data_IF_707313907426
#
_entry.id   IF_707313907426
#
_cell.length_a   1.000
_cell.length_b   1.000
_cell.length_c   1.000
_cell.angle_alpha   90.00
_cell.angle_beta   90.00
_cell.angle_gamma   90.00
#
_symmetry.space_group_name_H-M   'P 1'
#
loop_
_entity.id
_entity.type
_entity.pdbx_description
1 polymer ?
#
# COMPACT_ATOMS: atom_id res chain seq x y z
N UNK A 1 -14.65 -27.86 6.39
CA UNK A 1 -15.44 -27.92 6.50
C UNK A 1 -17.03 -27.25 5.88
N UNK A 2 -17.73 -27.23 4.95
CA UNK A 2 -18.86 -26.32 4.92
C UNK A 2 -19.90 -26.02 6.26
N UNK A 3 -20.17 -24.93 6.23
CA UNK A 3 -20.40 -24.17 7.22
C UNK A 3 -22.13 -24.17 7.56
N UNK A 4 -22.50 -24.95 6.77
CA UNK A 4 -24.06 -25.19 6.63
C UNK A 4 -24.40 -26.92 7.27
N UNK A 5 -23.18 -27.31 7.88
CA UNK A 5 -22.73 -28.67 8.94
C UNK A 5 -22.95 -28.56 10.15
N UNK A 6 -22.68 -27.03 10.71
CA UNK A 6 -21.97 -27.01 11.81
C UNK A 6 -23.02 -26.40 12.76
N UNK A 7 -23.24 -26.43 14.13
CA UNK A 7 -23.85 -25.78 15.11
C UNK A 7 -23.31 -24.34 14.45
N UNK A 8 -24.17 -23.60 14.26
CA UNK A 8 -24.54 -22.08 14.68
C UNK A 8 -23.84 -20.90 15.45
N UNK A 9 -24.13 -21.72 16.97
CA UNK A 9 -23.73 -21.01 18.02
C UNK A 9 -22.11 -21.24 18.31
N UNK A 10 -22.02 -22.31 18.37
CA UNK A 10 -20.74 -22.44 18.60
C UNK A 10 -19.89 -22.14 17.61
N UNK A 11 -20.14 -21.81 16.50
CA UNK A 11 -19.25 -21.17 15.56
C UNK A 11 -19.33 -19.59 15.65
N UNK A 12 -20.27 -19.16 15.85
CA UNK A 12 -20.49 -17.52 16.34
C UNK A 12 -19.63 -17.27 17.64
N UNK A 13 -19.51 -18.59 18.48
CA UNK A 13 -19.04 -18.26 19.89
C UNK A 13 -17.26 -17.89 19.40
N UNK A 14 -16.64 -18.23 18.10
CA UNK A 14 -15.59 -18.47 17.98
C UNK A 14 -15.34 -17.55 17.13
N UNK A 15 -16.02 -16.52 16.74
CA UNK A 15 -15.64 -15.48 15.75
C UNK A 15 -15.83 -13.87 16.64
N UNK A 16 -15.00 -12.75 16.56
CA UNK A 16 -15.00 -11.80 16.96
C UNK A 16 -16.16 -10.72 16.38
N UNK A 17 -16.75 -9.99 16.47
CA UNK A 17 -17.53 -9.23 15.88
C UNK A 17 -17.65 -7.88 16.18
N UNK A 18 -17.43 -6.90 15.18
CA UNK A 18 -17.41 -5.52 15.91
C UNK A 18 -18.53 -4.84 14.33
N UNK A 19 -19.38 -4.74 15.72
CA UNK A 19 -20.70 -4.09 14.54
C UNK A 19 -20.18 -2.71 14.85
N UNK A 20 -21.16 -2.21 13.72
CA UNK A 20 -21.48 -0.37 12.99
C UNK A 20 -21.59 0.29 14.78
N UNK A 21 -21.29 1.54 14.40
CA UNK A 21 -21.68 2.13 15.84
C UNK A 21 -21.00 1.04 17.50
N UNK A 22 -19.60 0.25 16.86
CA UNK A 22 -19.24 -0.26 18.51
C UNK A 22 -20.93 -1.22 18.84
N UNK A 23 -21.95 -1.20 18.86
CA UNK A 23 -22.67 -2.15 19.14
C UNK A 23 -22.60 -2.41 20.94
N UNK A 24 -22.30 -1.52 21.54
CA UNK A 24 -22.04 -1.71 23.19
C UNK A 24 -23.57 -1.60 24.00
N UNK A 25 -23.55 -2.02 25.07
CA UNK A 25 -24.48 -1.98 26.02
C UNK A 25 -24.37 -1.18 26.69
N UNK A 26 -25.57 0.31 26.60
CA UNK A 26 -25.35 1.54 27.15
C UNK A 26 -25.80 1.35 28.84
N UNK A 27 -26.20 -0.09 29.98
CA UNK A 27 -26.15 -0.02 30.49
C UNK A 27 -25.12 -0.66 31.32
N UNK A 28 -24.08 -0.94 31.06
CA UNK A 28 -22.92 -1.68 31.04
C UNK A 28 -21.98 -1.08 31.18
N UNK A 29 -21.10 -1.01 32.12
CA UNK A 29 -19.68 -0.48 31.71
C UNK A 29 -18.70 -1.24 30.99
N UNK A 30 -17.52 -0.32 30.55
CA UNK A 30 -16.83 -1.02 29.36
C UNK A 30 -16.04 -2.25 30.07
N UNK A 31 -15.94 -2.50 31.19
CA UNK A 31 -15.57 -3.60 31.70
C UNK A 31 -16.65 -4.99 31.49
N UNK A 32 -18.07 -4.62 32.17
CA UNK A 32 -19.01 -5.32 31.70
C UNK A 32 -19.24 -5.68 30.43
N UNK A 33 -19.20 -5.00 29.07
CA UNK A 33 -19.86 -4.67 28.20
C UNK A 33 -18.42 -5.73 27.40
N UNK A 34 -17.06 -6.03 27.56
CA UNK A 34 -16.11 -6.83 27.58
C UNK A 34 -16.28 -8.07 28.07
N UNK A 35 -16.23 -8.15 29.21
CA UNK A 35 -16.87 -9.47 30.01
C UNK A 35 -17.74 -9.85 29.65
N UNK A 36 -18.84 -9.72 28.86
CA UNK A 36 -20.40 -10.22 28.42
C UNK A 36 -19.59 -11.47 27.83
N UNK A 37 -19.15 -11.86 26.57
CA UNK A 37 -18.26 -12.50 25.72
C UNK A 37 -17.39 -13.61 26.10
N UNK A 38 -17.01 -12.91 27.24
CA UNK A 38 -16.01 -13.77 28.38
C UNK A 38 -16.62 -14.76 29.15
N UNK A 39 -17.63 -14.52 29.23
CA UNK A 39 -18.05 -15.38 30.52
C UNK A 39 -19.85 -16.28 29.18
N UNK A 40 -19.49 -15.91 28.41
CA UNK A 40 -20.38 -16.27 27.62
C UNK A 40 -19.59 -17.69 27.19
N UNK A 41 -18.42 -17.64 26.76
CA UNK A 41 -17.54 -18.50 26.49
C UNK A 41 -17.02 -19.57 27.63
N UNK A 42 -17.55 -19.04 28.77
CA UNK A 42 -16.84 -19.75 30.23
C UNK A 42 -15.25 -19.87 30.21
N UNK A 43 -14.64 -18.33 30.40
CA UNK A 43 -13.63 -17.78 30.62
C UNK A 43 -13.66 -17.96 31.94
N UNK A 44 -12.29 -18.49 32.99
CA UNK A 44 -11.98 -18.59 34.30
C UNK A 44 -12.49 -16.88 34.69
N UNK A 45 -13.73 -17.05 35.87
CA UNK A 45 -13.89 -16.31 36.04
C UNK A 45 -12.72 -14.98 37.28
N UNK A 46 -12.02 -16.05 37.61
CA UNK A 46 -10.85 -15.25 38.53
C UNK A 46 -9.68 -14.86 37.14
N UNK A 47 -9.87 -14.73 36.23
CA UNK A 47 -8.51 -14.45 35.11
C UNK A 47 -9.03 -13.07 34.63
N UNK A 48 -10.47 -12.71 34.96
CA UNK A 48 -11.54 -11.81 33.52
C UNK A 48 -11.20 -10.68 33.83
N UNK A 49 -10.90 -10.02 34.96
CA UNK A 49 -10.29 -8.50 35.53
C UNK A 49 -9.24 -8.60 34.28
N UNK A 50 -8.36 -9.40 34.81
CA UNK A 50 -6.39 -9.04 34.85
C UNK A 50 -6.41 -8.94 33.11
N UNK A 51 -7.27 -9.80 32.67
CA UNK A 51 -7.66 -9.91 31.48
C UNK A 51 -8.58 -8.65 30.34
N UNK A 52 -9.15 -8.47 31.09
CA UNK A 52 -9.82 -7.00 30.49
C UNK A 52 -8.73 -6.29 30.55
N UNK A 53 -7.94 -5.66 31.58
CA UNK A 53 -6.88 -4.56 31.69
C UNK A 53 -6.14 -5.23 30.42
N UNK A 54 -5.63 -5.94 29.99
CA UNK A 54 -4.77 -6.48 28.77
C UNK A 54 -5.08 -6.05 27.59
N UNK A 55 -6.40 -6.05 27.61
CA UNK A 55 -7.26 -5.99 26.28
C UNK A 55 -7.34 -4.46 26.21
N UNK A 56 -7.52 -3.53 27.25
CA UNK A 56 -7.78 -2.38 27.28
C UNK A 56 -6.53 -1.52 26.92
N UNK A 57 -5.43 -1.81 27.48
CA UNK A 57 -3.68 -1.34 27.19
C UNK A 57 -3.86 -2.29 25.39
N UNK A 58 -4.51 -3.08 25.45
CA UNK A 58 -4.38 -3.70 23.88
C UNK A 58 -4.73 -2.58 22.62
N UNK A 59 -5.93 -1.91 23.22
CA UNK A 59 -6.78 -0.66 22.65
C UNK A 59 -6.21 0.79 23.11
N UNK A 60 -4.92 1.25 23.61
CA UNK A 60 -4.45 2.60 24.01
C UNK A 60 -5.35 2.69 24.87
N UNK A 61 -6.05 2.16 25.85
CA UNK A 61 -7.05 3.04 26.40
C UNK A 61 -6.72 2.55 28.20
N UNK A 62 -6.44 3.54 28.90
CA UNK A 62 -5.64 3.34 30.42
C UNK A 62 -6.87 2.50 30.91
N UNK A 63 -6.44 0.74 31.54
CA UNK A 63 -7.75 0.36 32.34
C UNK A 63 -8.09 1.02 33.88
N UNK A 64 -7.23 1.96 34.66
CA UNK A 64 -7.85 2.82 35.19
C UNK A 64 -8.54 3.63 35.09
N UNK A 65 -8.48 4.27 34.37
CA UNK A 65 -9.44 5.49 33.15
C UNK A 65 -10.49 4.89 32.96
N UNK A 66 -10.94 3.96 32.27
CA UNK A 66 -11.95 3.58 31.65
C UNK A 66 -12.65 2.69 31.92
N UNK A 67 -12.16 1.89 32.38
CA UNK A 67 -12.85 0.26 32.91
C UNK A 67 -14.13 0.33 33.49
N UNK A 68 -14.36 1.51 34.15
CA UNK A 68 -16.00 1.60 34.90
C UNK A 68 -16.58 2.79 34.58
N UNK A 69 -16.02 2.99 33.26
CA UNK A 69 -16.74 4.15 32.58
C UNK A 69 -18.29 3.21 31.57
N UNK A 70 -19.48 4.42 31.12
CA UNK A 70 -20.36 3.90 30.84
C UNK A 70 -20.48 4.49 28.56
N UNK A 71 -21.08 3.49 28.40
CA UNK A 71 -20.24 4.18 27.10
C UNK A 71 -20.86 5.27 26.42
N UNK A 72 -22.12 6.34 27.37
CA UNK A 72 -22.25 7.72 27.35
C UNK A 72 -21.10 8.40 27.41
N UNK A 73 -20.24 7.91 28.32
CA UNK A 73 -19.11 8.72 29.15
C UNK A 73 -18.18 9.03 27.95
N UNK A 74 -17.93 8.12 27.11
CA UNK A 74 -16.69 7.91 26.01
C UNK A 74 -16.84 8.68 24.69
N UNK A 75 -16.33 9.14 23.73
CA UNK A 75 -16.17 10.06 23.10
C UNK A 75 -16.67 8.54 21.85
N UNK A 76 -16.43 9.05 20.23
CA UNK A 76 -17.04 7.83 19.15
C UNK A 76 -16.01 7.07 19.15
N UNK A 77 -14.44 7.06 19.23
CA UNK A 77 -13.22 6.86 18.84
C UNK A 77 -12.67 5.75 20.01
N UNK A 78 -13.53 6.19 20.90
CA UNK A 78 -13.12 5.32 21.98
C UNK A 78 -14.34 4.38 22.61
N UNK A 79 -15.35 4.04 22.37
CA UNK A 79 -16.40 3.36 22.21
C UNK A 79 -16.37 2.22 21.00
N UNK A 80 -15.77 2.80 19.60
CA UNK A 80 -14.97 1.71 18.67
C UNK A 80 -13.80 0.97 19.40
N UNK A 81 -13.03 1.79 19.78
CA UNK A 81 -11.56 0.87 20.57
C UNK A 81 -12.17 -0.61 21.75
N UNK A 82 -13.00 0.08 22.30
CA UNK A 82 -13.96 -0.75 23.65
C UNK A 82 -14.88 -2.05 22.71
N UNK A 83 -15.13 -1.66 21.41
CA UNK A 83 -15.57 -2.80 20.60
C UNK A 83 -14.75 -3.79 19.85
N UNK A 84 -14.02 -3.15 19.38
CA UNK A 84 -12.59 -3.78 19.09
C UNK A 84 -12.01 -4.81 20.31
N UNK A 85 -12.06 -4.73 21.82
CA UNK A 85 -11.23 -5.02 22.61
C UNK A 85 -12.20 -6.21 22.87
N UNK A 86 -13.53 -6.14 22.77
CA UNK A 86 -14.56 -7.20 23.01
C UNK A 86 -14.37 -8.04 21.82
N UNK A 87 -13.95 -7.56 20.87
CA UNK A 87 -14.02 -8.31 19.73
C UNK A 87 -12.69 -9.59 19.58
N UNK A 88 -11.73 -9.06 20.13
CA UNK A 88 -10.75 -9.68 20.66
C UNK A 88 -10.81 -10.93 21.89
N UNK A 89 -11.42 -9.89 22.72
CA UNK A 89 -11.61 -10.92 24.29
C UNK A 89 -11.56 -12.42 24.33
N UNK A 90 -11.92 -13.30 23.10
CA UNK A 90 -12.03 -14.39 23.63
C UNK A 90 -11.32 -15.61 22.39
N UNK A 91 -9.69 -14.36 22.42
CA UNK A 91 -8.77 -15.10 21.09
C UNK A 91 -9.04 -15.41 19.81
N UNK A 92 -10.48 -15.12 18.98
CA UNK A 92 -10.58 -15.63 17.77
C UNK A 92 -9.85 -15.37 16.74
N UNK A 93 -9.69 -16.67 15.58
CA UNK A 93 -9.13 -16.56 14.89
C UNK A 93 -9.49 -15.60 13.66
N UNK A 94 -11.08 -15.77 13.86
CA UNK A 94 -11.64 -14.50 13.13
C UNK A 94 -12.14 -13.62 13.29
N UNK A 95 -12.30 -12.77 12.79
CA UNK A 95 -12.54 -11.15 13.71
C UNK A 95 -13.74 -10.51 12.08
N UNK A 96 -15.10 -10.38 12.53
CA UNK A 96 -15.67 -10.10 11.37
C UNK A 96 -15.64 -8.42 11.62
N UNK A 97 -15.61 -7.31 10.72
CA UNK A 97 -16.00 -6.19 11.08
C UNK A 97 -17.17 -5.47 10.42
N UNK A 98 -18.32 -4.98 10.75
CA UNK A 98 -19.26 -3.67 9.60
C UNK A 98 -19.16 -2.57 9.73
N UNK A 99 -18.12 -1.61 9.14
CA UNK A 99 -18.38 -0.36 8.61
C UNK A 99 -17.31 0.68 10.05
N UNK A 100 -16.75 -0.84 9.99
CA UNK A 100 -15.87 -0.40 11.82
C UNK A 100 -15.36 0.87 12.17
N UNK A 101 -15.40 2.03 10.72
CA UNK A 101 -14.77 3.34 10.74
C UNK A 101 -15.26 4.88 10.55
N UNK A 102 -17.25 4.45 9.75
CA UNK A 102 -17.98 5.25 9.72
C UNK A 102 -17.85 6.33 10.09
N UNK A 103 -17.99 6.27 11.73
CA UNK A 103 -18.74 7.37 12.46
C UNK A 103 -17.78 8.04 13.46
N UNK A 104 -16.03 7.89 12.62
CA UNK A 104 -14.90 8.29 13.33
C UNK A 104 -14.83 10.15 12.33
N UNK A 105 -13.89 10.86 13.33
CA UNK A 105 -13.28 11.77 12.68
C UNK A 105 -11.88 11.66 12.09
N UNK A 106 -11.88 12.26 11.25
CA UNK A 106 -10.67 11.41 10.17
C UNK A 106 -9.37 11.72 10.41
N UNK A 107 -8.79 11.95 11.52
CA UNK A 107 -7.81 11.82 12.35
C UNK A 107 -8.12 10.76 13.38
N UNK A 108 -8.73 10.81 14.39
CA UNK A 108 -9.17 8.98 15.08
C UNK A 108 -9.49 7.98 14.55
N UNK A 109 -10.00 8.03 13.19
CA UNK A 109 -10.21 7.23 12.08
C UNK A 109 -8.61 6.32 11.59
N UNK A 110 -7.63 7.55 11.01
CA UNK A 110 -6.74 7.06 11.02
C UNK A 110 -5.67 6.19 11.69
N UNK A 111 -5.53 6.60 13.37
CA UNK A 111 -5.15 6.19 14.59
C UNK A 111 -5.54 4.31 14.43
N UNK A 112 -7.11 4.03 14.81
CA UNK A 112 -7.91 3.40 14.94
C UNK A 112 -7.26 2.33 14.02
N UNK A 113 -7.23 2.91 12.51
CA UNK A 113 -6.88 1.90 11.44
C UNK A 113 -5.80 1.29 11.73
N UNK A 114 -4.83 1.92 11.76
CA UNK A 114 -3.19 1.61 11.87
C UNK A 114 -2.99 1.27 13.12
N UNK A 115 -3.87 0.89 14.39
CA UNK A 115 -4.03 -0.11 15.37
C UNK A 115 -4.63 -1.34 14.94
N UNK A 116 -5.87 -1.62 14.54
CA UNK A 116 -6.40 -2.53 14.09
C UNK A 116 -4.87 -3.41 12.89
N UNK A 117 -4.26 -2.82 12.19
CA UNK A 117 -3.22 -3.48 10.78
C UNK A 117 -2.00 -3.86 12.18
N UNK A 118 -1.81 -3.04 12.94
CA UNK A 118 -0.82 -3.91 14.63
C UNK A 118 -1.48 -4.74 15.14
N UNK A 119 -2.30 -4.68 15.21
CA UNK A 119 -2.42 -5.96 16.25
C UNK A 119 -3.31 -7.09 15.07
N UNK A 120 -3.78 -6.84 14.15
CA UNK A 120 -3.92 -8.05 13.07
C UNK A 120 -2.60 -8.68 12.78
N UNK A 121 -1.64 -8.15 12.61
CA UNK A 121 -0.16 -8.45 12.45
C UNK A 121 0.31 -9.42 13.46
N UNK A 122 0.05 -8.51 14.92
CA UNK A 122 0.82 -8.94 15.92
C UNK A 122 0.32 -10.24 16.45
N UNK A 123 -1.30 -10.48 16.49
CA UNK A 123 -1.46 -11.50 16.51
C UNK A 123 -2.11 -12.83 15.61
N UNK A 124 -1.56 -12.65 14.78
CA UNK A 124 -2.13 -13.58 13.55
C UNK A 124 -3.47 -13.97 12.51
N UNK A 125 -4.04 -12.79 13.41
CA UNK A 125 -5.84 -12.81 12.52
C UNK A 125 -6.01 -12.74 11.84
N UNK A 126 -7.13 -14.09 11.05
CA UNK A 126 -8.13 -13.53 10.18
C UNK A 126 -9.02 -12.30 10.19
N UNK A 127 -8.67 -11.11 9.91
CA UNK A 127 -9.80 -9.82 9.89
C UNK A 127 -10.62 -9.37 8.20
N UNK A 128 -11.92 -9.86 8.43
CA UNK A 128 -12.75 -9.52 6.98
C UNK A 128 -13.56 -8.56 7.77
N UNK A 129 -13.31 -7.10 7.14
CA UNK A 129 -14.10 -6.15 7.05
C UNK A 129 -14.92 -5.88 6.23
N UNK A 130 -16.36 -5.18 6.36
CA UNK A 130 -16.93 -4.30 4.90
C UNK A 130 -16.75 -2.80 5.28
N UNK A 131 -16.65 -2.34 4.02
CA UNK A 131 -16.34 -0.52 4.06
C UNK A 131 -16.78 -0.29 2.46
N UNK A 132 -17.76 0.91 2.41
CA UNK A 132 -17.58 1.81 1.35
C UNK A 132 -16.49 2.83 0.64
N UNK A 133 -15.64 2.80 2.06
CA UNK A 133 -14.48 3.81 1.61
C UNK A 133 -13.35 2.79 0.81
N UNK A 134 -12.58 3.31 0.09
CA UNK A 134 -11.85 2.41 -1.09
C UNK A 134 -10.53 2.80 -0.63
N UNK A 135 -10.27 3.79 0.33
CA UNK A 135 -8.97 3.91 0.83
C UNK A 135 -8.45 3.15 1.81
N UNK A 136 -9.58 3.52 3.16
CA UNK A 136 -9.47 2.57 3.90
C UNK A 136 -9.75 0.75 3.42
N UNK A 137 -9.95 0.41 2.84
CA UNK A 137 -9.28 -0.67 1.79
C UNK A 137 -8.19 -1.76 1.07
N UNK A 138 -7.93 -0.46 0.36
CA UNK A 138 -6.12 -0.08 -0.04
C UNK A 138 -5.61 0.11 1.45
N UNK A 139 -5.32 0.79 2.52
CA UNK A 139 -4.60 1.09 3.03
C UNK A 139 -4.63 -0.24 3.98
N UNK A 140 -5.52 -0.85 4.61
CA UNK A 140 -5.88 -2.18 5.31
C UNK A 140 -5.96 -3.46 5.01
N UNK A 141 -6.02 -3.91 3.61
CA UNK A 141 -6.40 -5.48 3.06
C UNK A 141 -5.21 -5.74 2.47
N UNK A 142 -4.90 -6.89 2.84
CA UNK A 142 -4.17 -8.03 1.66
C UNK A 142 -4.89 -8.46 0.23
N UNK A 143 -6.22 -8.96 0.58
CA UNK A 143 -6.99 -8.53 -0.45
C UNK A 143 -8.15 -8.03 -0.65
N UNK A 144 -8.83 -7.65 -1.87
CA UNK A 144 -10.17 -6.69 -2.06
C UNK A 144 -11.28 -7.35 -2.17
N UNK A 145 -12.31 -7.57 -1.36
CA UNK A 145 -13.44 -8.43 -2.49
C UNK A 145 -14.30 -7.41 -2.73
N UNK A 146 -14.65 -6.83 -3.97
CA UNK A 146 -15.83 -5.84 -4.67
C UNK A 146 -17.17 -6.63 -5.38
N UNK A 147 -18.22 -6.03 -4.30
CA UNK A 147 -19.15 -6.84 -4.58
C UNK A 147 -20.22 -5.68 -4.99
N UNK A 148 -20.98 -6.30 -6.18
CA UNK A 148 -22.19 -5.73 -6.95
C UNK A 148 -23.45 -6.40 -6.77
N UNK A 149 -24.56 -5.97 -6.24
CA UNK A 149 -25.99 -7.38 -6.71
C UNK A 149 -25.50 -8.19 -5.71
N UNK A 150 -25.37 -8.31 -4.55
CA UNK A 150 -24.87 -9.61 -3.86
C UNK A 150 -23.97 -10.59 -4.41
N UNK A 151 -23.03 -10.17 -5.36
CA UNK A 151 -22.76 -10.89 -6.40
C UNK A 151 -20.63 -10.44 -5.98
N UNK A 152 -19.48 -11.30 -6.11
CA UNK A 152 -18.41 -11.21 -6.32
C UNK A 152 -18.25 -10.47 -7.35
N UNK A 153 -17.54 -9.23 -7.87
CA UNK A 153 -17.42 -8.97 -9.14
C UNK A 153 -15.86 -9.03 -9.64
N UNK A 154 -15.27 -8.66 -8.19
CA UNK A 154 -13.20 -9.18 -8.31
C UNK A 154 -13.05 -9.37 -6.93
N UNK A 155 -12.17 -9.74 -6.33
CA UNK A 155 -11.47 -10.44 -5.42
C UNK A 155 -10.12 -10.85 -5.75
N UNK A 156 -8.96 -9.29 -5.12
CA UNK A 156 -7.23 -9.28 -5.42
C UNK A 156 -6.67 -8.82 -4.49
N UNK A 157 -5.63 -8.47 -4.93
CA UNK A 157 -4.90 -7.86 -4.28
C UNK A 157 -5.28 -5.75 -4.35
N UNK A 158 -5.09 -5.19 -3.73
CA UNK A 158 -5.06 -3.39 -3.83
C UNK A 158 -4.61 -3.26 -4.90
N UNK A 159 -3.14 -3.53 -4.91
CA UNK A 159 -2.55 -3.50 -6.61
C UNK A 159 -3.08 -3.73 -7.56
N UNK A 160 -3.80 -5.04 -7.88
CA UNK A 160 -4.19 -5.48 -8.89
C UNK A 160 -5.91 -5.04 -9.70
N UNK A 161 -6.35 -4.93 -8.48
CA UNK A 161 -7.81 -4.29 -8.88
C UNK A 161 -7.20 -2.62 -9.04
N UNK A 162 -6.52 -1.72 -8.43
CA UNK A 162 -6.29 -0.24 -9.18
C UNK A 162 -5.72 -0.32 -10.61
N UNK A 163 -5.03 -1.70 -11.06
CA UNK A 163 -4.41 -1.59 -11.97
C UNK A 163 -4.92 -2.24 -13.17
N UNK A 164 -5.96 -3.77 -13.21
CA UNK A 164 -6.48 -4.10 -13.73
C UNK A 164 -8.15 -4.55 -13.55
N UNK A 165 -8.70 -3.19 -13.75
CA UNK A 165 -10.46 -3.61 -13.17
C UNK A 165 -11.20 -4.50 -13.73
N UNK A 166 -11.79 -5.55 -13.28
CA UNK A 166 -12.57 -6.52 -13.78
C UNK A 166 -13.77 -5.97 -14.88
N UNK A 167 -14.05 -4.58 -14.69
CA UNK A 167 -15.71 -3.61 -15.36
C UNK A 167 -15.07 -2.36 -15.06
N UNK A 168 -16.12 -1.77 -15.80
CA UNK A 168 -16.41 -0.81 -16.09
C UNK A 168 -16.99 -0.04 -14.55
N UNK A 169 -17.79 -0.83 -13.88
CA UNK A 169 -18.52 -0.97 -12.51
C UNK A 169 -17.43 -0.72 -11.15
N UNK A 170 -16.45 -1.67 -11.70
CA UNK A 170 -14.87 -1.67 -10.69
C UNK A 170 -14.20 -0.81 -10.64
N UNK A 171 -14.03 -0.15 -12.31
CA UNK A 171 -13.05 0.83 -12.54
C UNK A 171 -14.14 2.40 -12.01
N UNK A 172 -15.02 2.09 -12.42
CA UNK A 172 -15.96 3.48 -11.70
C UNK A 172 -16.08 3.38 -10.18
N UNK A 173 -15.92 2.51 -9.32
CA UNK A 173 -16.16 2.47 -7.92
C UNK A 173 -14.89 2.96 -7.47
N UNK A 174 -13.65 2.44 -8.26
CA UNK A 174 -12.52 2.69 -7.23
C UNK A 174 -12.06 4.44 -7.80
N UNK A 175 -12.39 4.51 -9.08
CA UNK A 175 -12.07 5.99 -9.25
C UNK A 175 -10.96 6.23 -10.26
N UNK A 176 -10.82 7.01 -11.32
CA UNK A 176 -9.98 6.90 -12.13
C UNK A 176 -8.82 7.37 -11.91
N UNK A 177 -8.68 7.70 -10.74
CA UNK A 177 -6.91 8.85 -10.45
C UNK A 177 -6.56 7.72 -9.38
N UNK A 178 -7.06 6.90 -8.25
CA UNK A 178 -6.88 6.69 -7.14
C UNK A 178 -5.45 5.34 -7.54
N UNK A 179 -4.80 5.10 -8.10
CA UNK A 179 -3.89 4.54 -8.63
C UNK A 179 -2.46 5.71 -8.39
N UNK A 180 -2.66 6.56 -9.26
CA UNK A 180 -1.57 7.36 -8.95
C UNK A 180 -1.29 7.82 -7.49
N UNK A 181 -2.72 8.31 -7.07
CA UNK A 181 -2.61 8.40 -5.42
C UNK A 181 -1.61 7.28 -4.72
N UNK A 182 -1.24 6.86 -4.99
CA UNK A 182 -0.78 5.39 -4.20
C UNK A 182 0.38 4.98 -4.90
N UNK A 183 1.66 5.61 -4.35
CA UNK A 183 3.15 5.47 -5.15
C UNK A 183 3.73 4.32 -4.94
N UNK A 184 3.23 3.49 -4.09
CA UNK A 184 3.79 2.41 -3.56
C UNK A 184 3.88 1.02 -4.71
N UNK A 185 2.07 1.13 -5.03
CA UNK A 185 2.14 0.48 -6.59
C UNK A 185 2.60 0.55 -7.70
N UNK A 186 2.89 1.40 -7.86
CA UNK A 186 3.44 2.37 -9.39
C UNK A 186 4.87 1.71 -9.42
N UNK A 187 5.67 0.98 -10.23
CA UNK A 187 6.48 0.43 -10.39
C UNK A 187 7.30 1.01 -11.78
N UNK A 188 8.44 0.30 -11.15
CA UNK A 188 9.44 1.52 -12.63
C UNK A 188 8.91 0.55 -14.04
N UNK A 189 8.31 0.02 -14.46
CA UNK A 189 8.18 -1.03 -15.48
C UNK A 189 6.87 -0.11 -16.16
N UNK A 190 6.02 0.42 -15.16
CA UNK A 190 4.58 1.32 -15.37
C UNK A 190 4.54 2.21 -16.19
N UNK A 191 5.80 3.04 -15.46
CA UNK A 191 6.66 4.70 -15.78
C UNK A 191 7.76 4.63 -16.83
N UNK A 192 8.38 3.44 -16.91
CA UNK A 192 9.55 3.95 -17.86
C UNK A 192 9.67 4.23 -19.16
N UNK A 193 10.45 4.43 -19.82
CA UNK A 193 10.38 4.73 -21.50
C UNK A 193 11.03 3.13 -21.60
N UNK A 194 10.15 2.47 -22.87
CA UNK A 194 10.97 1.71 -23.32
C UNK A 194 11.27 1.91 -24.80
N UNK A 195 12.51 1.08 -25.27
CA UNK A 195 13.55 1.76 -26.35
C UNK A 195 14.82 2.67 -26.03
N UNK A 196 15.53 2.42 -25.42
CA UNK A 196 16.10 3.25 -25.08
C UNK A 196 17.29 3.13 -25.76
N UNK A 197 17.79 4.42 -25.85
CA UNK A 197 19.54 4.71 -26.94
C UNK A 197 20.04 3.88 -26.34
N UNK A 198 20.62 2.82 -27.42
CA UNK A 198 21.67 1.70 -26.74
C UNK A 198 22.79 1.71 -27.58
N UNK A 199 24.09 1.23 -27.30
CA UNK A 199 25.17 0.48 -28.26
C UNK A 199 25.74 -0.39 -27.47
N UNK A 200 26.59 -1.54 -28.41
CA UNK A 200 27.15 -2.63 -28.16
C UNK A 200 28.41 -2.38 -27.30
N UNK A 201 28.87 -2.54 -26.29
CA UNK A 201 30.31 -1.87 -25.78
C UNK A 201 31.25 -2.80 -26.28
N UNK A 202 31.12 -3.39 -27.61
CA UNK A 202 32.16 -3.91 -28.88
C UNK A 202 32.26 -2.70 -30.00
N UNK A 203 31.66 -1.78 -29.92
CA UNK A 203 31.92 -0.30 -30.87
C UNK A 203 32.68 0.75 -30.28
N UNK A 204 32.48 1.18 -31.21
CA UNK A 204 34.15 2.77 -31.54
C UNK A 204 33.13 3.86 -30.86
N UNK A 205 33.82 4.92 -30.14
CA UNK A 205 33.88 6.14 -29.93
C UNK A 205 32.91 6.67 -31.35
N UNK A 206 33.23 6.85 -32.44
CA UNK A 206 32.94 7.60 -33.84
C UNK A 206 30.76 6.52 -34.03
N UNK A 207 31.09 5.71 -33.82
CA UNK A 207 29.94 4.73 -33.71
C UNK A 207 28.34 5.08 -32.50
N UNK A 208 29.15 5.74 -31.43
CA UNK A 208 28.47 6.04 -30.45
C UNK A 208 27.87 7.65 -30.67
N UNK A 209 28.72 8.38 -31.10
CA UNK A 209 28.80 10.07 -31.90
C UNK A 209 27.55 9.63 -32.63
N UNK A 210 27.49 8.66 -33.97
CA UNK A 210 26.90 8.68 -34.75
C UNK A 210 25.26 8.24 -34.24
N UNK A 211 24.87 7.37 -33.37
CA UNK A 211 23.75 7.27 -32.64
C UNK A 211 22.93 7.90 -32.02
N UNK A 212 24.44 8.85 -30.91
CA UNK A 212 24.03 9.81 -30.14
C UNK A 212 22.91 10.91 -31.02
N UNK A 213 24.09 11.37 -32.07
CA UNK A 213 23.61 12.17 -33.29
C UNK A 213 22.00 12.26 -33.85
N UNK A 214 22.08 10.99 -34.08
CA UNK A 214 20.86 10.22 -34.81
C UNK A 214 19.60 10.55 -34.04
N UNK A 215 19.75 9.73 -32.68
CA UNK A 215 18.86 9.94 -31.75
C UNK A 215 18.55 11.57 -30.92
N UNK A 216 19.23 12.76 -31.57
CA UNK A 216 19.67 13.31 -30.34
C UNK A 216 19.21 13.80 -29.15
N UNK A 217 20.40 12.94 -28.33
CA UNK A 217 20.59 12.30 -27.12
C UNK A 217 22.10 12.95 -26.77
N UNK A 218 22.32 13.16 -25.50
CA UNK A 218 23.45 13.20 -25.00
C UNK A 218 24.00 12.21 -24.13
N UNK A 219 23.61 11.25 -23.96
CA UNK A 219 24.06 9.90 -23.74
C UNK A 219 23.50 8.60 -23.74
N UNK A 220 23.80 7.61 -24.40
CA UNK A 220 23.51 6.17 -24.56
C UNK A 220 23.53 5.22 -23.72
N UNK A 221 23.34 4.13 -23.87
CA UNK A 221 22.64 3.06 -22.56
C UNK A 221 23.83 1.68 -23.45
N UNK A 222 25.01 1.65 -22.28
CA UNK A 222 26.37 0.32 -23.19
C UNK A 222 25.14 -0.83 -22.68
N UNK A 223 25.29 -1.87 -23.63
CA UNK A 223 24.68 -3.08 -23.71
C UNK A 223 25.90 -4.05 -24.26
N UNK A 224 26.69 -5.35 -23.56
CA UNK A 224 26.92 -6.76 -24.31
C UNK A 224 26.14 -7.31 -23.71
N UNK A 225 25.45 -8.40 -24.49
CA UNK A 225 24.77 -10.03 -24.67
C UNK A 225 23.28 -9.00 -23.90
N UNK A 226 22.83 -8.13 -23.71
CA UNK A 226 21.29 -7.99 -23.01
C UNK A 226 21.53 -7.19 -21.97
N UNK A 227 22.77 -7.47 -21.45
CA UNK A 227 23.12 -7.10 -20.06
C UNK A 227 23.23 -5.39 -20.10
N UNK A 228 23.56 -4.92 -18.97
CA UNK A 228 23.69 -3.19 -19.22
C UNK A 228 25.17 -3.49 -18.28
N UNK A 229 25.94 -2.37 -19.12
CA UNK A 229 27.05 -1.97 -18.58
C UNK A 229 27.46 -0.80 -18.02
N UNK A 230 26.78 0.03 -18.50
CA UNK A 230 27.07 1.42 -18.45
C UNK A 230 26.18 2.40 -18.82
N UNK A 231 26.85 3.94 -18.75
CA UNK A 231 26.63 5.24 -19.64
C UNK A 231 27.44 5.50 -20.35
N UNK A 232 27.37 6.32 -21.32
CA UNK A 232 28.68 6.72 -22.08
C UNK A 232 27.85 8.23 -22.31
N UNK A 233 28.69 9.18 -21.89
CA UNK A 233 27.83 10.87 -22.02
C UNK A 233 28.37 11.24 -23.25
N UNK A 234 28.06 12.41 -24.05
CA UNK A 234 28.23 13.37 -25.23
C UNK A 234 29.79 14.21 -24.87
N UNK A 235 29.46 14.51 -23.11
CA UNK A 235 30.26 15.67 -23.30
C UNK A 235 31.98 14.97 -23.21
N UNK A 236 31.70 13.56 -22.43
CA UNK A 236 33.19 12.70 -22.23
C UNK A 236 33.90 12.46 -23.70
N UNK A 237 32.96 12.41 -24.87
CA UNK A 237 33.54 12.48 -26.37
C UNK A 237 34.07 13.43 -26.87
N UNK A 238 33.41 14.95 -26.74
CA UNK A 238 33.36 15.46 -27.47
C UNK A 238 35.17 16.21 -27.73
N UNK A 239 35.83 15.75 -26.62
CA UNK A 239 37.49 16.12 -26.31
C UNK A 239 38.10 15.20 -27.02
N UNK A 240 37.88 13.84 -27.61
CA UNK A 240 38.79 13.07 -27.80
C UNK A 240 39.27 12.95 -29.17
N UNK A 241 40.42 13.15 -29.27
CA UNK A 241 40.90 13.09 -30.46
C UNK A 241 40.74 11.64 -31.68
N UNK A 242 40.80 10.66 -30.66
CA UNK A 242 41.06 9.65 -31.78
C UNK A 242 39.54 8.63 -31.66
N UNK A 243 38.65 9.11 -32.68
CA UNK A 243 37.05 8.58 -32.82
C UNK A 243 37.29 7.20 -32.78
N UNK A 244 38.36 6.46 -33.53
CA UNK A 244 38.55 4.46 -33.60
C UNK A 244 38.39 4.02 -32.29
N UNK A 245 38.81 4.96 -30.87
CA UNK A 245 39.11 4.06 -29.81
C UNK A 245 37.96 3.28 -29.73
N UNK A 246 37.96 2.27 -28.78
CA UNK A 246 37.08 1.30 -28.62
C UNK A 246 36.09 2.36 -27.58
N UNK A 247 34.96 2.01 -27.29
CA UNK A 247 33.72 2.37 -26.68
C UNK A 247 34.14 2.16 -24.67
N UNK A 248 34.76 0.77 -24.78
CA UNK A 248 34.90 0.32 -23.29
C UNK A 248 35.77 1.37 -22.31
N UNK A 249 36.82 2.38 -23.28
CA UNK A 249 37.46 3.04 -22.47
C UNK A 249 36.60 4.36 -22.14
N UNK A 250 35.34 4.54 -21.82
CA UNK A 250 34.56 5.46 -21.90
C UNK A 250 33.18 5.70 -21.20
N UNK A 251 33.03 4.06 -20.87
CA UNK A 251 31.84 3.68 -20.00
C UNK A 251 31.83 3.85 -18.67
N UNK A 252 30.97 5.27 -18.07
CA UNK A 252 30.92 5.16 -16.89
C UNK A 252 30.05 4.45 -16.20
N UNK A 253 30.64 3.48 -14.83
CA UNK A 253 29.61 2.98 -13.95
C UNK A 253 29.49 3.83 -12.84
N UNK A 254 29.36 4.95 -12.65
CA UNK A 254 28.92 5.86 -11.67
C UNK A 254 27.26 6.13 -12.02
N UNK A 255 26.29 5.53 -12.59
CA UNK A 255 25.06 5.51 -12.61
C UNK A 255 24.06 5.06 -11.44
N UNK A 256 22.84 5.69 -11.08
CA UNK A 256 21.73 4.83 -10.30
C UNK A 256 21.05 4.03 -11.56
N UNK A 257 20.56 2.86 -11.34
CA UNK A 257 19.88 2.08 -11.96
C UNK A 257 18.91 0.89 -11.16
N UNK A 258 17.28 1.44 -11.43
CA UNK A 258 16.64 0.81 -10.59
C UNK A 258 16.13 -0.62 -11.23
N UNK A 259 15.84 -1.23 -10.34
CA UNK A 259 14.97 -2.54 -10.97
C UNK A 259 13.48 -1.99 -11.40
N UNK A 260 12.76 -2.49 -12.18
CA UNK A 260 11.64 -2.86 -13.11
C UNK A 260 10.79 -2.93 -12.12
N UNK A 261 10.65 -3.76 -10.60
CA UNK A 261 9.48 -3.59 -9.81
C UNK A 261 9.38 -3.01 -8.86
N UNK A 262 10.93 -2.12 -8.52
CA UNK A 262 10.97 -0.82 -7.72
C UNK A 262 9.83 -0.12 -7.74
N UNK A 263 9.15 0.68 -6.66
CA UNK A 263 8.06 1.26 -6.71
C UNK A 263 8.73 2.80 -6.90
N UNK A 264 7.56 3.43 -7.24
CA UNK A 264 7.88 4.72 -7.26
C UNK A 264 8.04 6.16 -6.27
N UNK A 265 7.57 5.61 -5.44
CA UNK A 265 7.91 6.05 -4.23
C UNK A 265 9.81 5.87 -3.40
N UNK A 266 10.00 4.19 -3.80
CA UNK A 266 11.05 4.28 -3.32
C UNK A 266 12.10 4.54 -4.69
N UNK A 267 11.79 4.88 -5.96
CA UNK A 267 12.85 5.73 -7.18
C UNK A 267 12.47 7.45 -6.34
N UNK A 268 11.53 7.63 -6.08
CA UNK A 268 11.81 9.18 -5.33
C UNK A 268 12.61 9.61 -4.40
N UNK A 269 12.88 7.99 -3.44
CA UNK A 269 13.28 8.64 -1.88
C UNK A 269 14.76 8.38 -1.81
N UNK A 270 15.43 7.47 -3.46
CA UNK A 270 16.42 7.34 -3.48
C UNK A 270 17.34 7.83 -4.54
N UNK A 271 16.87 8.51 -5.46
CA UNK A 271 17.30 9.10 -6.47
C UNK A 271 17.62 10.42 -5.89
N UNK A 272 19.23 10.69 -6.13
CA UNK A 272 19.26 11.36 -6.56
C UNK A 272 19.57 12.69 -7.57
N UNK A 273 18.51 13.82 -7.96
CA UNK A 273 17.98 14.69 -8.86
C UNK A 273 19.31 15.75 -9.05
N UNK A 274 20.04 15.70 -8.10
CA UNK A 274 20.92 17.13 -9.07
C UNK A 274 22.22 16.16 -9.79
N UNK A 275 22.26 14.47 -9.95
CA UNK A 275 23.65 14.32 -10.78
C UNK A 275 22.91 13.62 -12.09
N UNK A 276 21.46 13.18 -12.31
CA UNK A 276 21.05 12.17 -13.23
C UNK A 276 20.04 12.77 -13.97
N UNK A 277 20.56 12.49 -15.19
CA UNK A 277 19.91 13.06 -16.58
C UNK A 277 19.19 11.63 -17.17
N UNK A 278 19.70 10.49 -16.76
CA UNK A 278 18.99 9.41 -17.25
C UNK A 278 19.02 8.02 -16.01
N UNK A 279 17.97 7.40 -15.83
CA UNK A 279 18.33 6.11 -14.78
C UNK A 279 17.51 5.27 -15.87
N UNK A 280 18.62 4.07 -15.91
CA UNK A 280 18.47 2.29 -16.40
C UNK A 280 17.42 1.48 -15.45
N UNK A 281 16.78 1.06 -15.99
CA UNK A 281 15.01 0.21 -15.75
C UNK A 281 15.94 -0.85 -16.29
N UNK A 282 16.33 -2.18 -14.83
CA UNK A 282 16.73 -3.44 -15.14
C UNK A 282 15.89 -4.47 -14.76
N UNK A 283 15.54 -5.76 -15.21
CA UNK A 283 15.26 -6.97 -15.08
C UNK A 283 16.36 -7.40 -13.49
N UNK A 284 15.77 -8.55 -12.90
CA UNK A 284 16.50 -9.41 -11.78
C UNK A 284 17.94 -10.06 -12.90
N UNK A 285 17.90 -10.39 -14.04
CA UNK A 285 19.26 -10.53 -15.14
C UNK A 285 20.06 -9.67 -15.09
N UNK A 286 19.98 -8.33 -14.75
CA UNK A 286 20.78 -7.04 -15.34
C UNK A 286 20.70 -6.77 -16.90
N UNK A 287 19.54 -6.86 -17.40
CA UNK A 287 18.84 -6.46 -18.58
C UNK A 287 18.27 -5.57 -18.68
N UNK A 288 18.68 -4.54 -19.62
CA UNK A 288 18.12 -3.34 -19.88
C UNK A 288 16.83 -4.07 -20.03
N UNK A 289 15.72 -2.99 -19.56
CA UNK A 289 14.24 -3.02 -19.57
C UNK A 289 13.71 -1.76 -20.29
N UNK A 290 14.54 -0.79 -19.81
CA UNK A 290 13.93 0.62 -20.29
C UNK A 290 14.80 1.46 -20.15
N UNK A 291 14.02 3.45 -19.34
CA UNK A 291 14.79 3.97 -18.64
C UNK A 291 13.86 5.13 -18.52
N UNK A 292 14.20 5.65 -17.48
CA UNK A 292 13.18 6.82 -16.59
C UNK A 292 14.28 8.11 -16.79
N UNK A 293 13.54 9.46 -16.94
CA UNK A 293 14.24 10.79 -17.53
C UNK A 293 13.52 11.62 -15.99
N UNK A 294 14.09 12.40 -15.74
CA UNK A 294 13.89 13.74 -14.95
C UNK A 294 12.11 14.09 -15.31
N UNK A 295 12.19 14.76 -16.30
CA UNK A 295 10.80 14.89 -17.20
C UNK A 295 9.66 13.83 -16.81
N UNK A 296 10.38 12.69 -17.09
CA UNK A 296 9.50 11.43 -16.97
C UNK A 296 8.63 11.09 -15.52
N UNK A 297 9.47 11.21 -14.61
CA UNK A 297 9.30 11.63 -13.45
C UNK A 297 8.38 12.42 -12.76
N UNK A 298 8.84 13.54 -13.10
CA UNK A 298 8.02 14.97 -12.81
C UNK A 298 6.50 14.41 -13.66
N UNK A 299 6.20 14.65 -14.60
CA UNK A 299 5.50 14.16 -15.27
C UNK A 299 4.49 13.24 -14.61
N UNK A 300 5.02 12.53 -13.98
CA UNK A 300 3.79 11.17 -13.10
C UNK A 300 3.51 11.68 -12.16
N UNK A 301 4.48 12.65 -11.53
CA UNK A 301 4.40 13.20 -10.14
C UNK A 301 3.29 14.29 -10.04
N UNK A 302 3.54 15.12 -11.46
CA UNK A 302 2.34 16.11 -11.58
C UNK A 302 0.92 15.87 -12.02
N UNK A 303 0.78 14.49 -11.76
CA UNK A 303 -0.47 13.83 -11.95
C UNK A 303 -1.01 13.45 -10.60
N UNK A 304 -0.29 13.07 -9.42
CA UNK A 304 -0.62 12.89 -8.35
C UNK A 304 -1.55 14.41 -7.83
N UNK A 305 -0.51 15.46 -7.98
CA UNK A 305 -1.00 17.22 -7.46
C UNK A 305 -1.90 17.23 -8.18
N UNK A 306 -2.30 16.92 -9.41
CA UNK A 306 -3.71 17.79 -9.62
C UNK A 306 -4.37 16.96 -9.24
N UNK A 307 -4.69 15.48 -8.71
CA UNK A 307 -6.20 14.86 -7.90
C UNK A 307 -5.90 15.28 -7.14
N UNK A 308 -4.84 15.85 -5.58
CA UNK A 308 -5.23 16.23 -5.18
C UNK A 308 -5.58 17.60 -4.32
N UNK A 309 -6.07 18.40 -5.50
CA UNK A 309 -7.01 19.74 -5.59
C UNK A 309 -8.21 19.62 -6.01
N UNK A 310 -8.70 18.46 -6.89
CA UNK A 310 -9.89 18.05 -7.18
C UNK A 310 -10.54 17.40 -6.04
N UNK A 311 -10.01 17.00 -4.62
CA UNK A 311 -10.39 16.52 -3.96
C UNK A 311 -10.48 17.44 -3.01
N UNK A 312 -9.55 18.73 -2.79
CA UNK A 312 -10.12 19.73 -2.00
C UNK A 312 -11.23 20.52 -2.55
N UNK A 313 -11.22 20.75 -3.42
CA UNK A 313 -12.21 22.01 -4.21
C UNK A 313 -13.75 21.38 -4.03
N UNK A 314 -13.79 19.88 -4.14
CA UNK A 314 -15.29 19.49 -3.20
C UNK A 314 -16.19 19.66 -1.98
N UNK A 315 -15.15 20.29 -1.11
CA UNK A 315 -15.30 20.28 -0.16
C UNK A 315 -16.16 21.88 0.20
N UNK A 316 -16.08 22.52 -0.53
CA UNK A 316 -16.22 24.13 -0.56
C UNK A 316 -17.43 24.61 -1.46
N UNK A 317 -18.37 23.96 -2.14
CA UNK A 317 -19.15 23.87 -3.05
C UNK A 317 -21.05 23.48 -2.50
#
# INVERSE_FOLDING_TARGET
MPIENQDSIKIRRRIGYVVQDAGLFPHLTVAENISTVLKINEYPQEKIAAHIDELLEMVELEPAAYRDLYPSQLSGGQRQRVGVARAFATDPEIILMDEPFSALDPVTRSDLQDEVVKLQKQLQKTVVFVTHDMDEAIKMADRICVIQNGRIVQCDTAENILKHPANDYVKLFIGQNRLWSNPDFIKAKDIMLKNPCRISANRTVIQALQVMNHARVDSVLVTDNNKFKGIVWLEDLKNFEKYNSPLEDFISEDYHAVNEETSLKDIVNTVNYEYFGIIPVLNDNQELCGFLTKSRLLAVLSRQYQNANVQRGGALA
#
